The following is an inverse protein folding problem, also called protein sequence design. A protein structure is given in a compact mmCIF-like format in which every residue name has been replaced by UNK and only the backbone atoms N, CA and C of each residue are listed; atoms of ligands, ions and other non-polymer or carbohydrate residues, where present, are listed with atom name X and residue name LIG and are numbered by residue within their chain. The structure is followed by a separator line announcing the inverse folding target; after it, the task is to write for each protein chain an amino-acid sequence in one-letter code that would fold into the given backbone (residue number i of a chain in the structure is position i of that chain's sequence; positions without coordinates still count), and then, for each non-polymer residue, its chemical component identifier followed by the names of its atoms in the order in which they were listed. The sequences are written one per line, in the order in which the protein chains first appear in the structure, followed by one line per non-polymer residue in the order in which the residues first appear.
data_IF_030490618158
#
_entry.id   IF_030490618158
#
_cell.length_a   1.000
_cell.length_b   1.000
_cell.length_c   1.000
_cell.angle_alpha   90.00
_cell.angle_beta   90.00
_cell.angle_gamma   90.00
#
_symmetry.space_group_name_H-M   'P 1'
#
loop_
_entity.id
_entity.type
_entity.pdbx_description
1 polymer ?
#
# COMPACT_ATOMS: atom_id res chain seq x y z
N UNK A 1 -14.83 -6.07 -3.57
CA UNK A 1 -13.29 -5.06 -3.57
C UNK A 1 -12.01 -5.65 -2.59
N UNK A 2 -11.11 -5.96 -3.07
CA UNK A 2 -10.20 -6.05 -2.35
C UNK A 2 -9.13 -5.19 -1.63
N UNK A 3 -8.87 -4.27 -2.53
CA UNK A 3 -7.90 -3.42 -2.15
C UNK A 3 -8.75 -1.89 -1.84
N UNK A 4 -8.18 -1.01 -0.99
CA UNK A 4 -8.91 -0.56 -0.27
C UNK A 4 -7.97 1.08 0.02
N UNK A 5 -8.77 2.27 0.19
CA UNK A 5 -7.81 3.32 0.40
C UNK A 5 -7.95 3.96 1.53
N UNK A 6 -6.57 4.60 1.89
CA UNK A 6 -6.24 4.60 3.59
C UNK A 6 -6.40 5.79 3.69
N UNK A 7 -6.15 6.53 4.37
CA UNK A 7 -6.04 7.81 4.71
C UNK A 7 -4.32 8.77 6.15
N UNK A 8 -3.80 9.72 6.28
CA UNK A 8 -3.11 9.60 6.80
C UNK A 8 -3.78 9.50 8.68
N UNK A 9 -4.93 9.59 8.54
CA UNK A 9 -5.91 9.71 10.01
C UNK A 9 -6.14 7.94 10.27
N UNK A 10 -6.75 7.70 9.16
CA UNK A 10 -7.50 6.70 9.66
C UNK A 10 -5.85 4.86 9.43
N UNK A 11 -4.50 5.82 8.95
CA UNK A 11 -3.04 4.91 9.06
C UNK A 11 -2.68 3.56 9.94
N UNK A 12 -3.25 4.13 11.36
CA UNK A 12 -3.33 3.06 12.18
C UNK A 12 -4.07 2.20 12.49
N UNK A 13 -5.52 2.48 12.19
CA UNK A 13 -6.37 1.72 12.31
C UNK A 13 -5.88 0.66 10.87
N UNK A 14 -6.00 0.99 9.79
CA UNK A 14 -6.10 0.58 8.12
C UNK A 14 -5.45 -0.90 8.10
N UNK A 15 -3.51 0.26 9.05
CA UNK A 15 -2.41 -0.40 8.36
C UNK A 15 -2.09 -1.26 9.74
N UNK A 16 -1.84 -0.76 10.89
CA UNK A 16 -0.70 -0.80 11.76
C UNK A 16 -1.53 -2.01 12.42
N UNK A 17 -3.19 -1.69 12.83
CA UNK A 17 -3.85 -2.27 14.11
C UNK A 17 -4.20 -3.84 12.78
N UNK A 18 -4.07 -3.33 11.66
CA UNK A 18 -4.62 -4.24 10.80
C UNK A 18 -3.47 -5.58 10.71
N UNK A 19 -2.30 -4.68 10.06
CA UNK A 19 -1.34 -5.89 9.92
C UNK A 19 -1.46 -6.79 11.39
N UNK A 20 -1.46 -6.70 12.71
CA UNK A 20 -1.58 -8.04 13.44
C UNK A 20 -2.51 -8.94 13.11
N UNK A 21 -3.39 -8.88 12.71
CA UNK A 21 -3.83 -10.10 12.27
C UNK A 21 -3.59 -9.88 10.80
N UNK A 22 -3.52 -10.07 9.91
CA UNK A 22 -2.70 -10.17 8.83
C UNK A 22 -2.17 -9.43 7.71
N UNK A 23 -0.91 -9.64 7.26
CA UNK A 23 0.16 -8.66 6.60
C UNK A 23 -0.77 -7.31 5.46
N UNK A 24 0.07 -6.28 5.77
CA UNK A 24 -0.89 -5.47 4.88
C UNK A 24 0.09 -5.27 3.82
N UNK A 25 -0.43 -5.20 2.46
CA UNK A 25 0.47 -4.29 1.12
C UNK A 25 0.02 -2.66 1.87
N UNK A 26 1.16 -2.05 1.49
CA UNK A 26 0.38 -0.72 1.47
C UNK A 26 1.05 0.28 -0.09
N UNK A 27 0.47 0.57 -1.32
CA UNK A 27 0.67 0.69 -1.69
C UNK A 27 0.82 2.40 -2.01
N UNK A 28 1.76 3.20 -2.66
CA UNK A 28 1.45 4.35 -2.41
C UNK A 28 2.03 5.40 -3.68
N UNK A 29 1.12 6.08 -3.90
CA UNK A 29 0.60 6.37 -5.51
C UNK A 29 0.27 7.95 -5.23
N UNK A 30 0.21 8.03 -6.47
CA UNK A 30 -0.56 9.47 -7.04
C UNK A 30 -1.18 9.60 -8.22
N UNK A 31 -2.50 9.94 -8.93
CA UNK A 31 -3.14 10.54 -9.97
C UNK A 31 -2.33 10.40 -11.01
N UNK A 32 -1.37 11.27 -10.99
CA UNK A 32 -0.24 11.27 -12.11
C UNK A 32 1.16 10.95 -12.10
N UNK A 33 1.05 10.08 -11.22
CA UNK A 33 2.03 8.84 -11.67
C UNK A 33 1.11 7.32 -12.45
N UNK A 34 1.97 7.78 -13.64
CA UNK A 34 1.72 7.03 -14.68
C UNK A 34 2.15 4.92 -14.20
N UNK A 35 3.11 4.86 -13.96
CA UNK A 35 3.53 3.46 -13.54
C UNK A 35 2.66 3.54 -12.26
N UNK A 36 2.25 3.99 -11.31
CA UNK A 36 1.21 3.65 -10.23
C UNK A 36 -0.22 3.42 -10.87
N UNK A 37 -0.81 4.09 -11.76
CA UNK A 37 -1.51 3.74 -12.72
C UNK A 37 -1.83 2.44 -13.46
N UNK A 38 -0.44 2.02 -13.72
CA UNK A 38 0.00 1.23 -14.43
C UNK A 38 -0.31 -0.51 -13.69
N UNK A 39 0.42 0.04 -12.57
CA UNK A 39 0.02 -1.43 -12.07
C UNK A 39 -0.90 -1.52 -10.91
N UNK A 40 -2.11 -0.84 -10.76
CA UNK A 40 -3.34 -1.09 -10.20
C UNK A 40 -3.72 -2.19 -10.51
N UNK A 41 -4.45 -2.37 -11.37
CA UNK A 41 -5.09 -3.77 -12.19
C UNK A 41 -4.59 -4.96 -11.63
N UNK A 42 -3.23 -5.18 -11.66
CA UNK A 42 -2.30 -6.12 -11.17
C UNK A 42 -2.64 -6.13 -9.77
N UNK A 43 -2.40 -5.24 -8.98
CA UNK A 43 -2.70 -5.18 -7.36
C UNK A 43 -4.01 -5.11 -6.89
N UNK A 44 -5.22 -4.98 -7.71
CA UNK A 44 -6.76 -5.55 -7.99
C UNK A 44 -6.73 -7.15 -7.79
N UNK A 45 -6.00 -7.46 -8.83
CA UNK A 45 -6.59 -8.73 -9.01
C UNK A 45 -5.48 -9.88 -8.21
N UNK A 46 -4.20 -9.93 -7.69
CA UNK A 46 -3.54 -9.87 -6.28
C UNK A 46 -4.39 -10.47 -5.21
N UNK A 47 -4.97 -8.46 -4.89
CA UNK A 47 -5.46 -8.87 -3.39
C UNK A 47 -7.01 -9.55 -3.53
N UNK A 48 -7.85 -10.02 -4.96
CA UNK A 48 -8.76 -10.59 -4.64
C UNK A 48 -8.29 -12.37 -4.82
N UNK A 49 -7.14 -12.67 -5.17
CA UNK A 49 -6.97 -13.65 -5.30
C UNK A 49 -5.83 -14.13 -3.90
N UNK A 50 -6.03 -13.32 -3.20
CA UNK A 50 -5.17 -13.31 -1.88
C UNK A 50 -5.96 -12.87 -0.45
N UNK A 51 -7.04 -12.72 -0.99
CA UNK A 51 -8.04 -11.93 0.02
C UNK A 51 -7.96 -12.44 1.58
N UNK A 52 -7.69 -13.42 1.48
CA UNK A 52 -7.75 -14.11 2.96
C UNK A 52 -6.45 -14.12 3.54
N UNK A 53 -6.04 -13.57 2.76
CA UNK A 53 -4.01 -13.69 3.26
C UNK A 53 -3.45 -12.43 3.62
N UNK A 54 -3.87 -11.74 2.80
CA UNK A 54 -3.51 -10.46 3.05
C UNK A 54 -4.10 -9.28 2.36
N UNK A 55 -4.53 -7.82 2.68
CA UNK A 55 -4.81 -7.02 2.51
C UNK A 55 -3.85 -6.00 1.72
N UNK A 56 -4.83 -5.57 0.81
CA UNK A 56 -3.89 -4.04 0.11
C UNK A 56 -4.59 -2.95 0.28
N UNK A 57 -3.65 -1.56 1.22
CA UNK A 57 -3.94 -0.05 1.56
C UNK A 57 -3.76 0.41 0.43
N UNK A 58 -4.12 1.46 -0.29
CA UNK A 58 -3.67 2.62 -1.38
C UNK A 58 -3.57 3.98 -0.47
N UNK A 59 -2.37 4.17 -0.70
CA UNK A 59 -2.78 5.68 0.03
C UNK A 59 -1.88 6.67 -1.20
N UNK A 60 -2.94 7.78 -1.36
CA UNK A 60 -3.08 8.83 -2.34
C UNK A 60 -1.94 10.21 -1.56
N UNK A 61 -0.54 10.07 -2.18
CA UNK A 61 0.09 10.94 -1.08
C UNK A 61 0.26 12.32 -1.67
N UNK A 62 -0.76 12.53 -2.70
CA UNK A 62 -0.92 14.14 -2.82
C UNK A 62 -2.05 14.69 -1.32
N UNK A 63 -3.03 13.64 -1.37
CA UNK A 63 -4.21 14.07 -0.33
C UNK A 63 -3.50 13.52 0.89
N UNK A 64 -2.70 13.12 1.19
CA UNK A 64 -1.75 12.26 2.57
C UNK A 64 -0.35 12.45 2.71
N UNK A 65 -0.05 13.73 2.98
CA UNK A 65 1.61 13.66 3.16
C UNK A 65 2.42 13.22 3.68
N UNK A 66 1.64 12.91 5.18
CA UNK A 66 1.90 12.92 6.64
C UNK A 66 2.81 11.63 6.60
N UNK A 67 2.22 10.33 6.15
CA UNK A 67 2.25 8.46 6.52
C UNK A 67 3.79 8.80 5.44
N UNK A 68 3.98 9.03 4.10
CA UNK A 68 4.17 8.74 2.85
C UNK A 68 6.29 9.56 3.71
N UNK A 69 6.04 11.11 4.42
CA UNK A 69 6.77 11.31 4.80
C UNK A 69 7.86 10.47 6.21
N UNK A 70 7.06 10.09 6.95
CA UNK A 70 7.03 8.88 8.35
C UNK A 70 7.93 7.67 7.82
N UNK A 71 7.53 7.71 6.85
CA UNK A 71 8.13 6.02 6.21
C UNK A 71 9.07 6.31 5.33
N UNK A 72 9.44 7.44 5.08
CA UNK A 72 10.80 7.75 4.21
C UNK A 72 10.19 7.70 2.48
N UNK A 73 8.85 7.44 2.16
CA UNK A 73 8.39 7.12 1.02
C UNK A 73 9.13 8.18 -0.26
N UNK A 74 9.88 7.99 -0.90
CA UNK A 74 10.46 9.64 -1.71
C UNK A 74 10.50 9.27 -3.38
N UNK A 75 10.25 7.52 -3.76
CA UNK A 75 9.51 7.68 -5.25
C UNK A 75 8.62 6.79 -5.10
N UNK A 76 7.82 6.88 -6.08
CA UNK A 76 6.14 6.06 -6.57
C UNK A 76 6.39 5.83 -7.62
N UNK A 77 5.69 4.45 -7.97
CA UNK A 77 5.25 3.79 -6.84
C UNK A 77 5.59 3.11 -5.77
N UNK A 78 5.86 3.13 -4.56
CA UNK A 78 6.25 2.26 -3.73
C UNK A 78 5.60 1.13 -3.03
N UNK A 79 6.01 0.37 -2.64
CA UNK A 79 4.81 -0.79 -2.02
C UNK A 79 5.94 -0.94 -1.03
N UNK A 80 5.12 -0.86 0.56
CA UNK A 80 5.36 -2.03 2.02
C UNK A 80 4.87 -2.46 2.53
N UNK A 81 5.11 -3.66 2.78
CA UNK A 81 4.92 -4.59 3.78
C UNK A 81 4.60 -4.57 4.95
N UNK A 82 3.60 -4.48 5.65
CA UNK A 82 3.44 -4.34 7.25
C UNK A 82 3.23 -5.89 7.43
N UNK A 83 3.73 -6.02 8.72
CA UNK A 83 3.21 -7.16 10.09
C UNK A 83 3.35 -6.80 11.34
N UNK A 84 2.41 -7.42 11.99
CA UNK A 84 2.45 -7.10 13.72
C UNK A 84 3.34 -5.33 13.50
N UNK A 85 2.32 -4.54 12.86
CA UNK A 85 2.70 -3.17 12.83
C UNK A 85 4.47 -2.79 12.52
N UNK A 86 5.22 -3.21 11.59
CA UNK A 86 6.45 -3.30 11.33
C UNK A 86 6.36 -3.64 9.87
N UNK A 87 7.16 -2.55 8.94
CA UNK A 87 7.83 -3.06 7.51
C UNK A 87 8.81 -3.93 7.69
N UNK A 88 8.11 -5.05 6.88
CA UNK A 88 8.94 -6.40 6.83
C UNK A 88 9.37 -6.07 5.05
N UNK A 89 9.39 -5.86 4.48
CA UNK A 89 9.51 -5.40 3.17
C UNK A 89 9.36 -4.18 2.38
N UNK A 90 9.99 -4.36 1.29
CA UNK A 90 10.07 -2.74 0.23
C UNK A 90 9.96 -3.26 -0.57
N UNK A 91 9.28 -2.71 -2.10
CA UNK A 91 9.24 -2.65 -3.25
C UNK A 91 9.44 -1.24 -3.78
N UNK A 92 10.29 -0.61 -4.42
CA UNK A 92 10.10 0.76 -5.34
C UNK A 92 10.31 0.56 -7.02
N UNK A 93 8.96 1.41 -7.22
CA UNK A 93 9.24 1.64 -8.79
C UNK A 93 8.45 0.33 -8.87
N UNK A 94 7.70 0.24 -10.51
CA UNK A 94 6.80 -0.44 -10.77
C UNK A 94 7.42 -1.82 -11.13
N UNK A 95 7.11 -3.33 -10.34
CA UNK A 95 7.22 -4.50 -10.86
C UNK A 95 6.13 -4.95 -11.18
N UNK A 96 6.43 -6.38 -12.12
CA UNK A 96 5.55 -6.89 -12.62
C UNK A 96 5.23 -8.28 -11.03
N UNK A 97 4.63 -8.65 -10.82
CA UNK A 97 4.17 -9.87 -10.28
C UNK A 97 5.10 -9.98 -9.21
N UNK A 98 5.57 -9.42 -8.44
CA UNK A 98 6.66 -9.87 -7.59
C UNK A 98 5.68 -9.92 -6.10
#
# INVERSE_FOLDING_TARGET
MATFNTTDNDFEKDVIEASKTKPVVVDWWAPWCGPCVMISPALESLSEKLSDKINIAKVNIDENPNKPTTYGVRGIPMLLIFKDGEVISQKVGATSEE
#
